data_IF_530998665233
#
_entry.id   IF_530998665233
#
_cell.length_a   1.000
_cell.length_b   1.000
_cell.length_c   1.000
_cell.angle_alpha   90.00
_cell.angle_beta   90.00
_cell.angle_gamma   90.00
#
_symmetry.space_group_name_H-M   'P 1'
#
loop_
_entity.id
_entity.type
_entity.pdbx_description
1 polymer ?
#
# COMPACT_ATOMS: atom_id res chain seq x y z
N UNK A 1 -1.14 0.16 -19.33
CA UNK A 1 -2.31 -0.44 -20.90
C UNK A 1 -3.36 -0.73 -20.85
N UNK A 2 -4.03 -1.85 -20.17
CA UNK A 2 -5.20 -2.42 -20.20
C UNK A 2 -6.39 -0.97 -19.24
N UNK A 3 -6.05 -0.97 -18.02
CA UNK A 3 -6.69 0.12 -17.13
C UNK A 3 -6.91 1.67 -18.20
N UNK A 4 -6.36 1.90 -19.39
CA UNK A 4 -6.55 2.93 -20.01
C UNK A 4 -7.63 2.41 -20.91
N UNK A 5 -8.14 1.25 -20.93
CA UNK A 5 -9.14 1.05 -22.24
C UNK A 5 -10.20 0.44 -21.05
N UNK A 6 -10.78 0.97 -20.00
CA UNK A 6 -12.00 0.62 -19.41
C UNK A 6 -12.80 1.15 -19.63
N UNK A 7 -12.83 2.91 -20.44
CA UNK A 7 -13.51 3.22 -21.31
C UNK A 7 -14.84 2.09 -22.22
N UNK A 8 -14.21 1.61 -22.80
CA UNK A 8 -14.72 0.74 -23.55
C UNK A 8 -16.14 0.06 -22.70
N UNK A 9 -15.51 0.07 -21.78
CA UNK A 9 -16.95 -0.30 -20.82
C UNK A 9 -17.71 0.31 -20.52
N UNK A 10 -17.27 1.56 -20.17
CA UNK A 10 -18.72 2.63 -19.94
C UNK A 10 -19.28 2.80 -21.54
N UNK A 11 -18.62 3.16 -22.61
CA UNK A 11 -19.39 3.41 -24.14
C UNK A 11 -19.76 2.54 -24.50
N UNK A 12 -19.57 1.41 -24.32
CA UNK A 12 -20.16 -0.17 -24.16
C UNK A 12 -21.59 -0.05 -23.54
N UNK A 13 -21.56 0.53 -22.42
CA UNK A 13 -22.94 0.09 -21.55
C UNK A 13 -23.34 1.32 -20.72
N UNK A 14 -23.74 2.52 -21.49
CA UNK A 14 -23.20 3.50 -20.75
C UNK A 14 -24.53 4.33 -19.36
N UNK A 15 -25.38 2.82 -19.66
CA UNK A 15 -26.47 3.15 -18.27
C UNK A 15 -25.86 1.95 -17.87
N UNK A 16 -25.11 0.83 -17.32
CA UNK A 16 -24.50 0.73 -16.37
C UNK A 16 -23.67 1.00 -15.06
N UNK A 17 -23.68 1.34 -14.05
CA UNK A 17 -23.48 1.68 -12.99
C UNK A 17 -21.46 0.93 -12.78
N UNK A 18 -21.04 1.97 -12.34
CA UNK A 18 -19.27 1.29 -12.46
C UNK A 18 -19.09 1.57 -10.56
N UNK A 19 -18.50 0.66 -9.76
CA UNK A 19 -18.12 1.14 -8.59
C UNK A 19 -16.34 0.53 -8.60
N UNK A 20 -16.07 1.31 -8.26
CA UNK A 20 -14.28 1.23 -7.81
C UNK A 20 -14.15 1.55 -6.66
N UNK A 21 -13.16 0.43 -5.99
CA UNK A 21 -12.70 0.03 -4.84
C UNK A 21 -11.27 0.23 -4.78
N UNK A 22 -10.81 1.79 -3.99
CA UNK A 22 -9.24 1.82 -3.79
C UNK A 22 -9.33 1.92 -1.86
N UNK A 23 -7.76 1.68 -1.79
CA UNK A 23 -7.55 1.35 -0.22
C UNK A 23 -6.21 3.21 -0.77
N UNK A 24 -5.78 3.20 -1.85
CA UNK A 24 -4.75 4.43 -2.02
C UNK A 24 -5.16 5.09 -2.93
N UNK A 25 -6.08 6.12 -2.65
CA UNK A 25 -6.11 7.39 -3.68
C UNK A 25 -6.47 8.44 -3.20
N UNK A 26 -5.78 9.54 -4.42
CA UNK A 26 -6.15 10.84 -3.90
C UNK A 26 -7.39 11.38 -4.92
N UNK A 27 -8.01 12.31 -4.09
CA UNK A 27 -9.08 13.35 -5.27
C UNK A 27 -8.45 13.57 -6.75
N UNK A 28 -7.14 13.68 -6.94
CA UNK A 28 -6.52 13.99 -8.03
C UNK A 28 -6.59 12.41 -9.36
N UNK A 29 -5.67 11.28 -8.72
CA UNK A 29 -5.94 10.22 -9.53
C UNK A 29 -7.62 9.67 -10.06
N UNK A 30 -8.55 9.79 -8.64
CA UNK A 30 -9.21 9.52 -9.04
C UNK A 30 -10.38 10.49 -10.22
N UNK A 31 -10.26 11.55 -10.04
CA UNK A 31 -10.56 12.75 -11.44
C UNK A 31 -9.90 12.08 -12.57
N UNK A 32 -8.91 11.74 -12.68
CA UNK A 32 -8.36 11.34 -13.71
C UNK A 32 -8.79 9.69 -13.98
N UNK A 33 -9.42 9.26 -13.38
CA UNK A 33 -9.86 7.50 -13.05
C UNK A 33 -10.92 7.97 -13.76
N UNK A 34 -11.60 8.89 -13.52
CA UNK A 34 -13.60 9.36 -14.27
C UNK A 34 -13.24 9.96 -15.27
N UNK A 35 -12.13 10.62 -15.93
CA UNK A 35 -12.06 10.78 -17.20
C UNK A 35 -11.56 9.58 -18.25
N UNK A 36 -10.70 8.63 -17.61
CA UNK A 36 -10.32 7.76 -18.15
C UNK A 36 -11.38 6.66 -18.21
N UNK A 37 -12.75 6.99 -17.45
CA UNK A 37 -13.74 6.33 -17.81
C UNK A 37 -14.92 6.53 -19.12
N UNK A 38 -14.34 8.19 -19.24
CA UNK A 38 -15.76 8.81 -19.66
C UNK A 38 -17.15 9.23 -18.90
N UNK A 39 -16.26 9.22 -17.57
CA UNK A 39 -17.74 9.61 -16.67
C UNK A 39 -18.11 10.97 -16.47
N UNK A 40 -19.02 11.51 -17.04
CA UNK A 40 -19.35 13.01 -16.43
C UNK A 40 -19.39 13.29 -15.14
N UNK A 41 -18.84 14.22 -14.47
CA UNK A 41 -18.97 15.02 -13.45
C UNK A 41 -20.20 14.77 -12.70
N UNK A 42 -20.99 14.74 -13.04
CA UNK A 42 -22.34 15.29 -12.53
C UNK A 42 -22.93 13.54 -12.56
N UNK A 43 -22.14 12.60 -12.74
CA UNK A 43 -22.64 11.35 -12.68
C UNK A 43 -21.65 10.78 -12.13
N UNK A 44 -20.98 10.98 -11.48
CA UNK A 44 -20.04 10.83 -10.61
C UNK A 44 -19.82 11.14 -9.00
N UNK A 45 -19.77 9.90 -8.14
CA UNK A 45 -19.60 10.33 -6.53
C UNK A 45 -18.83 9.57 -5.94
N UNK A 46 -18.31 10.20 -5.17
CA UNK A 46 -16.86 9.82 -4.47
C UNK A 46 -17.25 9.56 -2.81
N UNK A 47 -16.81 8.42 -2.64
CA UNK A 47 -17.19 8.14 -1.35
C UNK A 47 -15.51 8.21 -0.30
N UNK A 48 -15.38 9.13 0.25
CA UNK A 48 -14.12 8.98 1.02
C UNK A 48 -14.11 7.83 2.65
N UNK A 49 -13.57 7.06 2.90
CA UNK A 49 -13.39 6.66 4.27
C UNK A 49 -12.29 7.38 5.01
N UNK A 50 -12.55 8.35 5.46
CA UNK A 50 -11.32 9.15 5.98
C UNK A 50 -10.53 8.82 7.26
N UNK A 51 -10.69 7.21 7.98
CA UNK A 51 -9.71 7.09 8.69
C UNK A 51 -8.89 5.64 8.55
N UNK A 52 -7.88 6.36 7.97
CA UNK A 52 -6.78 5.22 7.72
C UNK A 52 -5.75 4.95 9.50
N UNK A 53 -6.18 5.79 10.08
CA UNK A 53 -5.24 5.74 11.27
C UNK A 53 -5.93 4.37 11.93
N UNK A 54 -4.96 3.60 11.96
CA UNK A 54 -4.47 2.60 12.99
C UNK A 54 -4.17 2.67 13.85
N UNK A 55 -4.99 3.22 14.93
CA UNK A 55 -4.82 3.39 16.97
C UNK A 55 -4.25 2.17 17.15
N UNK A 56 -4.33 1.21 16.94
CA UNK A 56 -3.34 0.13 17.60
C UNK A 56 -2.07 0.13 17.30
N UNK A 57 -1.44 0.49 15.99
CA UNK A 57 -0.10 0.43 15.76
C UNK A 57 0.84 1.08 16.10
N UNK A 58 1.78 0.86 16.95
CA UNK A 58 3.32 1.86 17.64
C UNK A 58 3.79 2.38 16.10
N UNK A 59 3.61 3.06 15.93
CA UNK A 59 5.15 3.69 14.77
C UNK A 59 6.41 4.28 15.57
N UNK A 60 7.70 3.60 15.65
CA UNK A 60 8.67 3.74 15.54
C UNK A 60 9.78 3.88 14.91
N UNK A 61 10.27 5.00 14.86
CA UNK A 61 11.84 4.77 13.69
C UNK A 61 12.94 5.25 14.59
N UNK A 62 13.86 4.28 13.97
CA UNK A 62 15.49 4.47 14.37
C UNK A 62 16.39 4.24 13.70
N UNK A 63 17.07 5.32 14.23
CA UNK A 63 18.54 5.22 12.96
C UNK A 63 19.67 4.09 12.76
N UNK A 64 18.92 3.86 11.71
CA UNK A 64 20.00 2.53 11.04
C UNK A 64 21.84 2.67 11.46
N UNK A 65 22.55 1.61 11.92
CA UNK A 65 23.95 1.69 12.45
C UNK A 65 24.52 0.95 10.80
N UNK A 66 25.52 2.20 10.38
CA UNK A 66 25.61 1.54 8.79
C UNK A 66 27.05 0.55 9.28
N UNK A 67 27.51 0.34 10.69
CA UNK A 67 28.50 -0.85 10.42
C UNK A 67 28.46 -1.81 11.45
N UNK A 68 28.72 -2.91 11.24
CA UNK A 68 29.40 -4.13 11.65
C UNK A 68 28.12 -5.34 12.40
N UNK A 69 26.96 -5.16 11.62
CA UNK A 69 26.17 -6.60 11.87
C UNK A 69 25.10 -6.19 13.14
N UNK A 70 25.61 -5.06 14.02
CA UNK A 70 24.87 -4.28 15.26
C UNK A 70 23.27 -4.72 14.74
N UNK A 71 23.10 -4.69 13.91
CA UNK A 71 21.38 -4.22 12.85
C UNK A 71 20.65 -5.79 13.33
N UNK A 72 21.38 -6.39 12.92
CA UNK A 72 21.13 -7.99 13.03
C UNK A 72 20.64 -8.56 14.23
N UNK A 73 21.30 -8.02 15.61
CA UNK A 73 21.47 -8.45 16.87
C UNK A 73 20.00 -7.46 17.16
N UNK A 74 20.04 -6.04 17.13
CA UNK A 74 18.74 -5.25 17.58
C UNK A 74 17.90 -5.92 16.27
N UNK A 75 17.13 -6.35 15.68
CA UNK A 75 16.26 -6.88 15.00
C UNK A 75 15.66 -8.57 16.00
N UNK A 76 16.85 -9.23 16.42
CA UNK A 76 17.34 -10.66 17.11
C UNK A 76 16.11 -10.05 18.34
N UNK A 77 16.81 -9.02 18.93
CA UNK A 77 16.18 -8.54 19.83
C UNK A 77 14.84 -7.83 19.73
N UNK A 78 14.27 -7.22 18.95
CA UNK A 78 12.80 -7.15 18.81
C UNK A 78 12.15 -8.26 18.79
N UNK A 79 12.69 -9.09 17.74
CA UNK A 79 12.02 -10.72 17.53
C UNK A 79 11.47 -11.42 18.72
N UNK A 80 12.62 -11.61 19.43
CA UNK A 80 12.27 -12.47 20.93
C UNK A 80 11.85 -11.70 22.49
N UNK A 81 10.87 -10.36 21.85
CA UNK A 81 10.25 -9.21 23.03
C UNK A 81 8.43 -9.64 22.45
N UNK A 82 8.65 -10.57 21.17
CA UNK A 82 7.04 -10.22 20.62
C UNK A 82 6.42 -12.24 21.05
N UNK A 83 5.71 -12.62 21.89
CA UNK A 83 5.65 -13.16 22.97
C UNK A 83 4.73 -14.14 21.56
N UNK A 84 3.45 -13.47 21.03
CA UNK A 84 2.90 -14.26 20.27
C UNK A 84 2.38 -13.11 19.28
N UNK A 85 2.27 -13.77 18.11
CA UNK A 85 2.33 -13.08 16.55
C UNK A 85 3.13 -13.79 15.09
N UNK A 86 3.74 -13.11 14.20
CA UNK A 86 4.00 -13.53 13.10
C UNK A 86 4.91 -11.89 12.98
N UNK A 87 5.92 -12.17 12.54
CA UNK A 87 7.24 -10.95 12.11
C UNK A 87 7.07 -10.89 10.63
N UNK A 88 7.04 -9.85 10.24
CA UNK A 88 6.86 -9.17 8.37
C UNK A 88 8.59 -8.07 8.59
N UNK A 89 9.43 -8.89 7.86
CA UNK A 89 10.40 -7.38 7.27
C UNK A 89 11.02 -7.31 5.91
N UNK A 90 10.64 -6.24 5.44
CA UNK A 90 10.60 -5.70 4.62
C UNK A 90 12.02 -5.51 4.38
N UNK A 91 12.72 -6.03 3.27
CA UNK A 91 14.13 -5.32 2.44
C UNK A 91 13.78 -5.06 1.54
N UNK A 92 15.07 -3.77 1.03
CA UNK A 92 14.79 -2.98 -0.21
C UNK A 92 15.21 -4.01 -1.27
N UNK A 93 16.03 -4.34 -0.89
CA UNK A 93 17.28 -5.10 -1.91
C UNK A 93 16.82 -6.94 -2.24
N UNK A 94 17.31 -7.48 -3.05
CA UNK A 94 17.67 -9.19 -2.63
C UNK A 94 18.86 -9.78 -1.95
N UNK A 95 19.86 -8.82 -2.26
CA UNK A 95 21.42 -9.06 -1.15
C UNK A 95 20.99 -8.64 0.17
N UNK A 96 20.40 -8.20 0.50
CA UNK A 96 19.71 -7.63 2.29
C UNK A 96 18.89 -8.52 2.08
N UNK A 97 18.25 -9.43 1.42
CA UNK A 97 16.88 -11.07 2.26
C UNK A 97 18.03 -12.02 2.29
N UNK A 98 18.93 -12.29 1.78
CA UNK A 98 20.14 -13.58 2.15
C UNK A 98 20.59 -13.27 3.17
N UNK A 99 21.00 -11.82 3.41
CA UNK A 99 21.88 -11.68 4.59
C UNK A 99 20.90 -11.72 5.95
N UNK A 100 19.75 -11.43 6.19
CA UNK A 100 18.70 -11.40 6.93
C UNK A 100 18.16 -13.01 7.30
N UNK A 101 18.36 -14.21 5.70
CA UNK A 101 18.47 -15.03 6.47
C UNK A 101 18.94 -16.13 6.59
N UNK A 102 20.25 -15.60 6.28
CA UNK A 102 21.52 -16.16 7.05
C UNK A 102 21.82 -15.51 8.56
N UNK A 103 21.25 -14.15 8.75
CA UNK A 103 21.35 -13.79 10.05
C UNK A 103 20.37 -14.12 11.34
N UNK A 104 19.13 -13.95 10.54
CA UNK A 104 18.28 -14.40 11.69
C UNK A 104 17.49 -15.73 11.58
#
# INVERSE_FOLDING_TARGET
KSYQQLFYLKDSYSEASIMMLTATCTFEEMNLIRENLHIPENNFTYIYANNQVRNELIYKVKKKYERNGKVFDEIKLLITRIQEGRVIIYCVHREEYQEVLEEL
#
